data_IF_445702228945
#
_entry.id   IF_445702228945
#
_cell.length_a   1.000
_cell.length_b   1.000
_cell.length_c   1.000
_cell.angle_alpha   90.00
_cell.angle_beta   90.00
_cell.angle_gamma   90.00
#
_symmetry.space_group_name_H-M   'P 1'
#
loop_
_entity.id
_entity.type
_entity.pdbx_description
1 polymer ?
#
# COMPACT_ATOMS: atom_id res chain seq x y z
N UNK A 1 -15.01 -8.26 10.16
CA UNK A 1 -15.40 -7.33 9.31
C UNK A 1 -15.64 -5.73 9.99
N UNK A 2 -16.65 -5.57 10.77
CA UNK A 2 -16.75 -4.05 10.83
C UNK A 2 -16.01 -3.16 12.15
N UNK A 3 -15.35 -3.88 12.84
CA UNK A 3 -14.93 -3.12 13.94
C UNK A 3 -13.39 -2.73 13.08
N UNK A 4 -13.04 -2.96 12.18
CA UNK A 4 -11.49 -2.13 11.94
C UNK A 4 -11.57 -1.16 11.10
N UNK A 5 -12.19 -0.60 10.35
CA UNK A 5 -12.74 0.12 9.45
C UNK A 5 -13.69 0.84 9.10
N UNK A 6 -14.76 1.28 9.77
CA UNK A 6 -16.12 1.80 9.61
C UNK A 6 -15.96 2.73 8.15
N UNK A 7 -15.38 3.55 8.19
CA UNK A 7 -15.35 4.51 7.09
C UNK A 7 -15.38 3.99 5.78
N UNK A 8 -14.73 2.49 5.45
CA UNK A 8 -14.61 1.97 4.65
C UNK A 8 -15.87 1.49 3.80
N UNK A 9 -16.99 1.27 4.76
CA UNK A 9 -18.00 1.23 4.13
C UNK A 9 -18.86 2.23 4.16
N UNK A 10 -18.79 3.66 4.37
CA UNK A 10 -19.03 4.77 4.15
C UNK A 10 -18.48 5.85 3.18
N UNK A 11 -17.96 4.92 2.63
CA UNK A 11 -17.55 5.77 1.37
C UNK A 11 -18.13 5.72 0.05
N UNK A 12 -17.89 6.59 -1.18
CA UNK A 12 -19.21 6.61 -2.07
C UNK A 12 -19.09 5.10 -2.98
N UNK A 13 -20.39 4.81 -3.50
CA UNK A 13 -20.12 3.27 -3.94
C UNK A 13 -19.09 3.34 -5.32
N UNK A 14 -18.51 4.68 -6.03
CA UNK A 14 -17.41 4.48 -7.02
C UNK A 14 -15.90 4.40 -6.13
N UNK A 15 -15.79 4.64 -4.86
CA UNK A 15 -14.31 4.34 -4.34
C UNK A 15 -14.57 2.98 -3.40
N UNK A 16 -15.44 2.16 -3.51
CA UNK A 16 -15.46 0.77 -3.02
C UNK A 16 -15.53 0.04 -4.05
N UNK A 17 -16.11 0.65 -5.30
CA UNK A 17 -15.85 -0.10 -6.67
C UNK A 17 -14.88 -0.21 -7.11
N UNK A 18 -14.13 0.90 -7.37
CA UNK A 18 -12.54 1.02 -7.47
C UNK A 18 -11.76 0.03 -6.62
N UNK A 19 -12.04 0.47 -5.18
CA UNK A 19 -10.84 -0.63 -4.25
C UNK A 19 -11.34 -1.72 -4.33
N UNK A 20 -12.71 -2.37 -4.59
CA UNK A 20 -12.80 -3.97 -5.05
C UNK A 20 -12.56 -4.75 -6.63
N UNK A 21 -12.39 -3.61 -7.50
CA UNK A 21 -11.18 -3.78 -8.77
C UNK A 21 -9.71 -3.94 -8.28
N UNK A 22 -9.26 -2.93 -7.75
CA UNK A 22 -7.91 -3.28 -7.42
C UNK A 22 -7.43 -4.35 -6.77
N UNK A 23 -8.40 -4.99 -5.92
CA UNK A 23 -8.14 -6.33 -4.68
C UNK A 23 -8.13 -6.81 -5.44
N UNK A 24 -9.17 -6.93 -6.55
CA UNK A 24 -9.19 -8.68 -7.32
C UNK A 24 -8.25 -8.53 -8.41
N UNK A 25 -7.93 -7.96 -9.11
CA UNK A 25 -6.88 -7.51 -9.41
C UNK A 25 -5.26 -7.85 -9.60
N UNK A 26 -5.09 -7.79 -8.50
CA UNK A 26 -3.86 -8.33 -7.43
C UNK A 26 -4.05 -9.32 -6.61
N UNK A 27 -4.99 -10.11 -6.86
CA UNK A 27 -5.31 -11.58 -7.08
C UNK A 27 -5.18 -11.87 -5.18
N UNK A 28 -5.27 -10.91 -4.28
CA UNK A 28 -5.80 -10.99 -3.19
C UNK A 28 -7.12 -12.43 -2.72
N UNK A 29 -6.77 -13.11 -1.82
CA UNK A 29 -7.45 -14.31 -1.25
C UNK A 29 -8.76 -13.72 -0.34
N UNK A 30 -10.18 -13.65 -1.13
CA UNK A 30 -11.39 -12.95 -0.51
C UNK A 30 -11.67 -13.22 0.97
N UNK A 31 -10.84 -14.62 0.91
CA UNK A 31 -11.43 -15.36 3.09
C UNK A 31 -10.21 -14.58 3.59
N UNK A 32 -8.74 -13.91 3.03
CA UNK A 32 -8.04 -13.26 3.86
C UNK A 32 -8.61 -11.96 4.66
N UNK A 33 -7.66 -11.80 6.15
CA UNK A 33 -7.74 -10.69 6.25
C UNK A 33 -7.00 -9.90 5.40
N UNK A 34 -5.39 -10.21 5.02
CA UNK A 34 -5.08 -9.46 3.86
C UNK A 34 -6.25 -8.34 2.89
N UNK A 35 -7.63 -9.14 2.22
CA UNK A 35 -8.44 -8.87 1.26
C UNK A 35 -8.93 -7.67 2.17
N UNK A 36 -9.50 -7.70 3.20
CA UNK A 36 -10.14 -6.67 3.82
C UNK A 36 -8.85 -5.34 4.59
N UNK A 37 -7.84 -5.64 4.54
CA UNK A 37 -6.99 -4.40 5.03
C UNK A 37 -6.44 -3.64 3.78
N UNK A 38 -6.22 -4.33 2.39
CA UNK A 38 -6.31 -4.05 0.98
C UNK A 38 -7.16 -3.25 0.96
N UNK A 39 -8.54 -3.46 0.78
CA UNK A 39 -9.72 -2.54 0.24
C UNK A 39 -9.92 -1.36 1.54
N UNK A 40 -9.55 -1.43 2.59
CA UNK A 40 -9.65 -0.41 3.44
C UNK A 40 -8.77 0.81 3.16
N UNK A 41 -7.62 0.06 2.57
CA UNK A 41 -6.52 0.75 2.54
C UNK A 41 -6.64 1.76 1.36
N UNK A 42 -7.13 0.58 0.30
CA UNK A 42 -7.40 2.16 -1.15
C UNK A 42 -8.79 2.42 -1.21
N UNK A 43 -9.54 2.27 -0.10
CA UNK A 43 -10.98 3.08 -0.01
C UNK A 43 -10.54 4.36 0.79
N UNK A 44 -9.56 4.35 1.74
CA UNK A 44 -8.92 5.18 2.58
C UNK A 44 -8.13 6.31 2.21
N UNK A 45 -7.17 5.57 1.14
CA UNK A 45 -6.44 6.56 0.56
C UNK A 45 -6.78 6.89 -0.97
N UNK A 46 -7.15 8.39 -1.12
CA UNK A 46 -7.15 8.81 -1.98
C UNK A 46 -6.07 8.94 -3.68
N UNK A 47 -6.87 8.05 -4.60
CA UNK A 47 -5.82 7.68 -5.75
C UNK A 47 -4.42 8.05 -5.92
N UNK A 48 -4.71 10.15 -5.99
CA UNK A 48 -3.51 11.08 -6.44
C UNK A 48 -2.33 10.88 -5.40
N UNK A 49 -2.76 10.72 -3.74
CA UNK A 49 -2.07 10.40 -2.69
C UNK A 49 -0.93 9.11 -3.10
N UNK A 50 -2.03 8.05 -3.37
CA UNK A 50 -1.46 7.03 -3.96
C UNK A 50 0.01 6.61 -5.17
N UNK A 51 -0.88 7.19 -5.88
CA UNK A 51 0.12 7.61 -7.32
C UNK A 51 1.48 8.71 -6.99
N UNK A 52 1.39 9.48 -5.56
CA UNK A 52 2.10 10.03 -4.61
C UNK A 52 3.26 9.14 -4.66
N UNK A 53 2.62 8.42 -3.48
CA UNK A 53 2.84 7.76 -2.87
C UNK A 53 3.99 6.04 -3.58
N UNK A 54 3.42 6.11 -4.80
CA UNK A 54 4.07 4.91 -5.51
C UNK A 54 5.67 5.58 -6.19
N UNK A 55 5.42 6.85 -6.74
CA UNK A 55 6.50 7.74 -7.37
C UNK A 55 7.63 8.00 -6.01
N UNK A 56 6.96 8.06 -4.55
CA UNK A 56 8.29 7.92 -3.61
C UNK A 56 8.82 6.85 -3.50
N UNK A 57 8.44 5.72 -3.75
CA UNK A 57 8.52 4.19 -3.40
C UNK A 57 10.31 4.38 -4.65
N UNK A 58 9.42 4.41 -6.01
CA UNK A 58 10.14 4.65 -6.96
C UNK A 58 11.31 5.52 -7.00
N UNK A 59 11.11 6.58 -6.34
CA UNK A 59 12.97 7.30 -6.14
C UNK A 59 13.98 6.62 -5.10
N UNK A 60 13.55 5.76 -4.04
CA UNK A 60 14.18 4.63 -2.99
C UNK A 60 14.45 3.95 -4.09
N UNK A 61 14.38 3.77 -5.23
CA UNK A 61 14.75 2.54 -5.96
C UNK A 61 13.79 1.34 -6.37
N UNK A 62 12.64 1.73 -5.59
CA UNK A 62 11.51 0.27 -6.12
C UNK A 62 10.95 -0.20 -7.40
N UNK A 63 10.79 -1.00 -7.38
CA UNK A 63 10.77 -1.19 -9.42
C UNK A 63 8.79 -1.09 -9.13
N UNK A 64 7.99 -1.06 -9.50
CA UNK A 64 6.22 -1.14 -9.77
C UNK A 64 6.24 -2.72 -9.07
N UNK A 65 6.61 -3.79 -9.60
CA UNK A 65 6.82 -5.04 -9.28
C UNK A 65 6.73 -5.38 -7.84
N UNK A 66 7.98 -4.25 -7.47
CA UNK A 66 8.64 -4.43 -5.45
C UNK A 66 7.16 -3.74 -4.57
N UNK A 67 7.12 -2.43 -5.15
CA UNK A 67 5.97 -1.67 -4.96
C UNK A 67 4.53 -2.79 -4.38
N UNK A 68 4.41 -3.69 -5.40
CA UNK A 68 2.74 -4.45 -5.56
C UNK A 68 3.07 -5.53 -4.76
N UNK A 69 4.21 -5.98 -4.68
CA UNK A 69 4.52 -7.43 -3.93
C UNK A 69 4.47 -7.00 -2.87
N UNK A 70 5.21 -5.77 -1.88
CA UNK A 70 5.15 -5.46 -1.04
C UNK A 70 3.20 -5.39 -0.41
N UNK A 71 2.92 -4.29 -1.24
CA UNK A 71 1.32 -4.45 -0.70
C UNK A 71 0.40 -5.51 -0.84
N UNK A 72 0.63 -6.52 -1.39
CA UNK A 72 0.09 -7.78 -1.28
C UNK A 72 0.48 -8.54 0.49
N UNK A 73 1.55 -8.55 0.28
CA UNK A 73 2.24 -8.81 1.88
C UNK A 73 1.45 -7.68 3.33
N UNK A 74 1.80 -6.47 2.56
CA UNK A 74 1.46 -5.17 3.93
C UNK A 74 0.83 -4.36 3.17
N UNK A 75 -0.58 -4.16 3.39
CA UNK A 75 -1.05 -3.28 2.33
C UNK A 75 -1.39 -1.76 3.02
N UNK A 76 -0.88 -2.00 4.83
CA UNK A 76 -0.70 -0.90 5.29
C UNK A 76 0.87 0.15 4.83
N UNK A 77 1.51 -0.47 4.49
CA UNK A 77 2.15 0.47 3.35
C UNK A 77 2.11 1.61 3.04
N UNK A 78 0.79 1.69 2.33
CA UNK A 78 0.26 3.12 1.40
C UNK A 78 -0.50 3.72 2.57
N UNK A 79 -0.61 2.97 3.95
CA UNK A 79 -1.39 4.41 4.84
C UNK A 79 -0.67 5.19 5.33
N UNK A 80 0.42 4.99 5.97
CA UNK A 80 1.44 6.22 6.24
C UNK A 80 1.51 7.54 5.78
N UNK A 81 1.90 9.16 6.10
CA UNK A 81 2.15 9.78 5.87
C UNK A 81 3.47 9.57 4.38
N UNK A 82 4.17 10.71 3.56
CA UNK A 82 4.98 10.74 2.92
C UNK A 82 6.28 10.51 3.39
N UNK A 83 5.83 11.08 5.16
CA UNK A 83 7.03 12.04 5.71
C UNK A 83 7.17 10.96 6.73
N UNK A 84 6.49 9.99 7.18
CA UNK A 84 6.63 8.57 7.70
C UNK A 84 7.20 7.64 6.49
N UNK A 85 6.71 7.92 5.08
CA UNK A 85 7.08 6.61 4.78
C UNK A 85 8.87 6.85 3.92
N UNK A 86 9.06 8.25 4.27
CA UNK A 86 10.51 8.60 4.05
C UNK A 86 11.57 8.04 5.06
N UNK A 87 10.95 8.62 6.14
CA UNK A 87 11.37 8.01 7.58
C UNK A 87 11.88 6.16 7.58
N UNK A 88 10.65 5.67 7.14
CA UNK A 88 11.41 4.58 7.09
C UNK A 88 12.04 3.65 6.63
N UNK A 89 12.15 4.12 5.13
CA UNK A 89 13.00 4.08 3.65
C UNK A 89 14.66 4.50 4.41
N UNK A 90 15.00 5.82 5.23
CA UNK A 90 15.79 5.90 5.40
C UNK A 90 16.00 4.90 6.76
N UNK A 91 15.77 4.79 7.31
CA UNK A 91 15.84 3.81 8.49
C UNK A 91 16.27 1.93 7.68
N UNK A 92 15.58 2.04 7.03
CA UNK A 92 15.82 0.35 5.84
C UNK A 92 16.87 0.61 5.18
N UNK A 93 16.86 1.59 4.76
CA UNK A 93 18.69 1.89 3.92
C UNK A 93 20.16 1.86 4.80
N UNK A 94 19.55 2.08 6.40
CA UNK A 94 20.69 1.88 7.10
C UNK A 94 20.82 0.53 7.21
N UNK A 95 19.86 -0.16 7.31
CA UNK A 95 19.78 -2.07 7.47
C UNK A 95 20.42 -2.95 6.40
N UNK A 96 20.52 -2.05 5.30
CA UNK A 96 21.22 -2.66 4.30
C UNK A 96 22.57 -2.48 4.14
N UNK A 97 24.00 -3.60 4.25
CA UNK A 97 25.39 -2.91 3.85
C UNK A 97 25.14 -2.75 2.53
N UNK A 98 25.54 -1.55 2.13
CA UNK A 98 26.19 -1.73 0.96
C UNK A 98 26.83 -2.87 0.47
N UNK A 99 26.87 -3.60 -0.26
CA UNK A 99 27.41 -4.83 -0.92
C UNK A 99 28.34 -4.06 -2.39
N UNK A 100 29.48 -3.78 -1.37
CA UNK A 100 30.66 -3.94 -1.73
C UNK A 100 31.35 -4.85 -2.31
N UNK A 101 31.31 -4.85 -4.15
CA UNK A 101 31.50 -5.53 -4.53
C UNK A 101 32.51 -4.84 -6.12
N UNK A 102 33.27 -3.79 -6.11
CA UNK A 102 34.51 -4.92 -6.57
C UNK A 102 34.53 -5.86 -7.39
#
# INVERSE_FOLDING_TARGET
MIKRNPSAFLSSSDKFSEALMIVKELSFDPSSSLFCSGLTTVVGVDKSIREEKMELYKSFGWSKDDIVSAFKKQPQIMAPSKEKIKRMMDVFRFQIPKSTAV
#
